data_IF_109877324004
#
_entry.id   IF_109877324004
#
_cell.length_a   1.000
_cell.length_b   1.000
_cell.length_c   1.000
_cell.angle_alpha   90.00
_cell.angle_beta   90.00
_cell.angle_gamma   90.00
#
_symmetry.space_group_name_H-M   'P 1'
#
loop_
_entity.id
_entity.type
_entity.pdbx_description
1 polymer ?
#
# COMPACT_ATOMS: atom_id res chain seq x y z
N UNK A 1 16.58 -16.26 16.04
CA UNK A 1 15.32 -17.16 15.33
C UNK A 1 13.89 -15.99 15.63
N UNK A 2 13.01 -16.46 15.20
CA UNK A 2 11.45 -15.78 15.95
C UNK A 2 10.52 -17.08 16.03
N UNK A 3 9.81 -17.06 16.64
CA UNK A 3 8.79 -18.31 16.99
C UNK A 3 7.32 -17.28 15.96
N UNK A 4 6.85 -18.04 15.44
CA UNK A 4 5.21 -17.67 14.53
C UNK A 4 4.34 -16.70 15.15
N UNK A 5 4.75 -16.74 16.42
CA UNK A 5 3.68 -15.83 17.23
C UNK A 5 4.20 -14.57 17.40
N UNK A 6 5.45 -14.09 17.35
CA UNK A 6 6.57 -13.28 17.37
C UNK A 6 6.31 -12.19 15.93
N UNK A 7 6.68 -13.10 15.03
CA UNK A 7 5.78 -12.84 13.78
C UNK A 7 4.87 -12.36 13.48
N UNK A 8 3.71 -13.20 13.92
CA UNK A 8 2.47 -12.58 14.05
C UNK A 8 2.26 -10.96 14.84
N UNK A 9 3.08 -10.63 15.84
CA UNK A 9 3.26 -9.19 16.29
C UNK A 9 3.73 -8.55 15.34
N UNK A 10 5.25 -8.89 14.94
CA UNK A 10 5.82 -8.00 14.31
C UNK A 10 5.30 -7.51 13.07
N UNK A 11 4.66 -8.68 11.98
CA UNK A 11 3.70 -8.27 10.88
C UNK A 11 2.25 -7.82 11.45
N UNK A 12 1.96 -7.79 12.35
CA UNK A 12 0.36 -7.57 12.74
C UNK A 12 -0.83 -8.46 11.96
N UNK A 13 0.16 -9.51 11.66
CA UNK A 13 -0.53 -10.44 11.11
C UNK A 13 -1.07 -11.83 11.64
N UNK A 14 -2.54 -12.56 11.27
CA UNK A 14 -3.26 -13.59 12.41
C UNK A 14 -1.90 -14.37 11.91
N UNK A 15 -1.75 -15.54 12.80
CA UNK A 15 -1.01 -16.73 13.06
C UNK A 15 -1.49 -17.67 11.76
N UNK A 16 -3.08 -17.69 11.61
CA UNK A 16 -3.72 -18.43 10.47
C UNK A 16 -3.04 -17.86 8.88
N UNK A 17 -2.76 -16.55 9.08
CA UNK A 17 -2.39 -15.96 7.50
C UNK A 17 -1.16 -16.73 7.32
N UNK A 18 0.05 -16.51 8.20
CA UNK A 18 1.85 -17.07 8.15
C UNK A 18 1.17 -18.49 8.09
N UNK A 19 0.53 -19.35 8.90
CA UNK A 19 0.41 -21.01 8.44
C UNK A 19 0.02 -21.11 7.28
N UNK A 20 -1.22 -20.18 6.76
CA UNK A 20 -1.37 -20.48 4.99
C UNK A 20 -0.69 -19.99 4.13
N UNK A 21 0.57 -19.00 4.42
CA UNK A 21 1.71 -18.84 3.55
C UNK A 21 2.46 -19.68 3.05
N UNK A 22 2.54 -20.65 4.37
CA UNK A 22 3.53 -21.57 4.87
C UNK A 22 2.89 -23.03 3.71
N UNK A 23 2.00 -22.94 4.14
CA UNK A 23 1.05 -23.91 3.55
C UNK A 23 1.12 -23.69 1.73
N UNK A 24 0.43 -22.45 1.37
CA UNK A 24 0.79 -22.22 0.05
C UNK A 24 2.51 -22.30 -0.53
N UNK A 25 3.68 -22.48 0.50
CA UNK A 25 4.96 -22.84 0.27
C UNK A 25 5.56 -21.38 -0.17
N UNK A 26 5.20 -20.62 0.89
CA UNK A 26 6.25 -19.05 0.40
C UNK A 26 7.76 -19.25 1.15
N UNK A 27 7.63 -20.34 2.53
CA UNK A 27 8.68 -20.44 3.32
C UNK A 27 9.20 -21.99 2.94
N UNK A 28 9.97 -22.26 1.60
CA UNK A 28 10.50 -23.40 1.39
C UNK A 28 11.64 -23.60 2.02
N UNK A 29 12.12 -23.34 2.95
CA UNK A 29 13.04 -23.17 3.93
C UNK A 29 13.03 -23.11 5.66
N UNK A 30 11.99 -22.92 6.11
CA UNK A 30 11.60 -22.75 7.00
C UNK A 30 11.78 -24.07 8.00
N UNK A 31 12.78 -23.48 8.72
CA UNK A 31 13.31 -24.91 10.11
C UNK A 31 12.18 -25.38 11.17
N UNK A 32 12.48 -26.18 11.79
CA UNK A 32 11.92 -26.34 12.76
C UNK A 32 12.86 -27.19 13.86
N UNK A 33 12.47 -26.38 15.05
CA UNK A 33 12.97 -26.61 16.29
C UNK A 33 12.38 -27.54 17.28
N UNK A 34 12.48 -28.47 17.85
CA UNK A 34 11.49 -29.14 18.70
C UNK A 34 9.99 -29.01 18.21
N UNK A 35 9.90 -29.32 16.94
CA UNK A 35 8.70 -29.76 16.23
C UNK A 35 8.33 -28.13 15.77
N UNK A 36 8.39 -27.15 16.45
CA UNK A 36 8.12 -25.92 16.33
C UNK A 36 8.73 -25.03 14.69
N UNK A 37 7.99 -24.66 14.17
CA UNK A 37 8.30 -23.78 12.69
C UNK A 37 8.89 -22.05 13.69
N UNK A 38 10.60 -22.11 13.20
CA UNK A 38 11.44 -20.96 13.57
C UNK A 38 11.90 -20.24 11.82
N UNK A 39 11.35 -18.82 12.24
CA UNK A 39 11.78 -17.91 11.33
C UNK A 39 13.18 -17.19 11.86
N UNK A 40 14.05 -17.14 10.65
CA UNK A 40 15.33 -16.44 10.78
C UNK A 40 15.27 -15.21 10.31
N UNK A 41 16.23 -14.30 10.42
CA UNK A 41 16.63 -13.27 9.39
C UNK A 41 16.04 -13.17 8.60
N UNK A 42 16.73 -14.05 7.18
CA UNK A 42 16.32 -14.37 5.87
C UNK A 42 14.80 -14.75 5.61
N UNK A 43 13.90 -15.24 6.38
CA UNK A 43 12.52 -15.48 6.13
C UNK A 43 11.97 -14.13 6.79
N UNK A 44 12.12 -13.61 7.48
CA UNK A 44 11.95 -11.83 7.83
C UNK A 44 11.58 -11.15 6.75
N UNK A 45 13.00 -11.12 6.19
CA UNK A 45 13.11 -10.33 4.85
C UNK A 45 11.98 -10.51 3.80
N UNK A 46 12.07 -12.29 3.64
CA UNK A 46 11.06 -13.02 2.91
C UNK A 46 9.58 -12.42 3.25
N UNK A 47 9.64 -12.52 4.25
CA UNK A 47 8.15 -11.51 4.76
C UNK A 47 7.78 -10.21 4.42
N UNK A 48 8.69 -9.50 4.78
CA UNK A 48 8.63 -8.19 3.94
C UNK A 48 8.24 -8.06 2.73
N UNK A 49 8.76 -8.51 1.75
CA UNK A 49 8.66 -8.26 0.57
C UNK A 49 7.14 -9.30 0.27
N UNK A 50 6.74 -10.15 0.88
CA UNK A 50 5.29 -10.36 0.46
C UNK A 50 4.33 -9.76 0.93
N UNK A 51 4.72 -8.52 2.25
CA UNK A 51 3.80 -8.01 2.75
C UNK A 51 3.58 -6.59 1.90
N UNK A 52 4.79 -6.08 1.74
CA UNK A 52 4.97 -5.38 0.71
C UNK A 52 4.26 -5.44 -1.04
N UNK A 53 4.21 -6.61 -1.66
CA UNK A 53 3.83 -7.20 -2.71
C UNK A 53 2.08 -7.39 -2.43
N UNK A 54 1.87 -7.83 -1.31
CA UNK A 54 0.43 -8.05 -1.08
C UNK A 54 0.00 -6.90 -0.87
N UNK A 55 0.87 -5.56 0.05
CA UNK A 55 0.03 -4.41 0.22
C UNK A 55 -0.28 -3.63 -1.20
N UNK A 56 0.91 -3.95 -2.15
CA UNK A 56 0.31 -2.72 -3.65
C UNK A 56 -0.54 -3.74 -4.63
N UNK A 57 -0.91 -4.71 -3.86
CA UNK A 57 -2.39 -5.34 -4.47
C UNK A 57 -1.99 -6.89 -5.35
N UNK A 58 -1.18 -7.37 -5.21
CA UNK A 58 -1.09 -8.68 -5.80
C UNK A 58 -1.53 -9.83 -5.23
N UNK A 59 -2.35 -10.84 -5.62
CA UNK A 59 -2.70 -11.95 -4.92
C UNK A 59 -1.46 -12.90 -4.78
N UNK A 60 -1.60 -14.02 -4.10
CA UNK A 60 -0.61 -14.89 -3.30
C UNK A 60 -0.18 -15.94 -4.55
N UNK A 61 -1.15 -16.25 -5.62
CA UNK A 61 -0.57 -17.18 -6.60
C UNK A 61 0.42 -16.24 -7.26
N UNK A 62 0.09 -15.07 -7.26
CA UNK A 62 1.40 -13.77 -7.88
C UNK A 62 2.41 -13.84 -7.48
N UNK A 63 2.53 -13.61 -5.73
CA UNK A 63 3.58 -14.31 -5.42
C UNK A 63 4.51 -15.36 -5.45
N UNK A 64 3.76 -16.11 -5.38
CA UNK A 64 4.27 -17.88 -5.33
C UNK A 64 4.95 -17.89 -6.78
N UNK A 65 4.42 -17.23 -7.87
CA UNK A 65 5.30 -17.47 -8.71
C UNK A 65 6.19 -16.12 -8.93
N UNK A 66 6.51 -14.80 -8.22
CA UNK A 66 7.72 -14.33 -7.99
C UNK A 66 8.61 -15.38 -7.02
N UNK A 67 8.11 -15.89 -5.67
CA UNK A 67 9.31 -16.70 -4.98
C UNK A 67 9.66 -17.76 -5.97
N UNK A 68 9.00 -18.31 -6.78
CA UNK A 68 9.39 -19.64 -7.92
C UNK A 68 10.48 -18.85 -8.81
N UNK A 69 10.24 -17.74 -8.77
CA UNK A 69 11.21 -17.05 -9.70
C UNK A 69 12.92 -16.69 -8.90
N UNK A 70 12.44 -16.62 -7.71
CA UNK A 70 13.64 -16.36 -6.75
C UNK A 70 14.57 -17.73 -6.79
N UNK A 71 13.53 -18.70 -6.35
CA UNK A 71 14.16 -19.99 -6.42
C UNK A 71 15.16 -20.65 -8.16
N UNK A 72 15.01 -19.92 -9.23
CA UNK A 72 15.41 -19.90 -10.47
C UNK A 72 16.84 -19.58 -10.47
N UNK A 73 16.93 -18.50 -9.05
CA UNK A 73 18.36 -17.96 -8.94
C UNK A 73 18.87 -16.58 -10.18
N UNK A 74 20.04 -16.15 -10.49
CA UNK A 74 20.14 -15.21 -11.45
C UNK A 74 19.34 -14.80 -12.78
N UNK A 75 18.95 -16.13 -13.43
CA UNK A 75 18.71 -16.54 -14.51
C UNK A 75 17.12 -14.87 -14.79
N UNK A 76 16.34 -15.54 -13.42
CA UNK A 76 15.51 -14.73 -13.51
C UNK A 76 15.11 -13.22 -13.27
N UNK A 77 16.23 -12.41 -13.20
CA UNK A 77 16.41 -10.82 -12.38
C UNK A 77 15.58 -10.43 -12.79
N UNK A 78 15.45 -10.30 -14.28
CA UNK A 78 14.85 -9.02 -14.99
C UNK A 78 12.89 -9.29 -14.92
N UNK A 79 12.58 -10.57 -15.23
CA UNK A 79 11.60 -10.76 -14.43
C UNK A 79 10.90 -10.36 -13.05
N UNK A 80 11.74 -10.54 -12.24
CA UNK A 80 11.38 -10.27 -10.67
C UNK A 80 11.27 -8.73 -11.08
N UNK A 81 12.79 -8.04 -11.27
CA UNK A 81 12.15 -6.33 -11.05
C UNK A 81 11.10 -6.05 -11.95
N UNK A 82 10.67 -6.61 -13.60
CA UNK A 82 9.13 -6.22 -13.97
C UNK A 82 8.00 -6.00 -13.04
N UNK A 83 8.05 -7.02 -12.10
CA UNK A 83 6.77 -7.60 -11.30
C UNK A 83 7.26 -5.77 -10.09
N UNK A 84 8.19 -5.80 -9.71
CA UNK A 84 8.28 -4.42 -8.96
C UNK A 84 8.14 -3.21 -9.66
N UNK A 85 8.25 -3.11 -10.68
CA UNK A 85 8.15 -1.94 -11.64
C UNK A 85 6.94 -1.51 -11.83
N UNK A 86 5.96 -2.54 -12.47
CA UNK A 86 4.51 -2.80 -12.27
C UNK A 86 3.97 -2.45 -11.14
N UNK A 87 3.99 -3.21 -10.09
CA UNK A 87 3.59 -2.64 -8.94
C UNK A 87 4.13 -1.29 -8.50
N UNK A 88 5.08 -0.53 -8.65
CA UNK A 88 5.39 0.64 -8.17
C UNK A 88 4.63 1.59 -9.00
N UNK A 89 4.47 1.55 -10.59
CA UNK A 89 3.49 2.45 -11.19
C UNK A 89 2.14 1.96 -10.84
N UNK A 90 1.79 0.87 -10.36
CA UNK A 90 0.10 1.10 -9.92
C UNK A 90 -0.15 1.81 -9.03
N UNK A 91 1.14 1.51 -7.48
CA UNK A 91 0.92 2.33 -6.47
C UNK A 91 0.71 3.58 -6.55
N UNK A 92 1.65 4.10 -7.76
CA UNK A 92 1.79 5.61 -8.09
C UNK A 92 0.77 6.37 -8.69
N UNK A 93 0.27 5.50 -9.24
CA UNK A 93 -1.54 5.82 -9.73
C UNK A 93 -2.53 6.02 -8.63
N UNK A 94 -2.33 4.74 -7.97
CA UNK A 94 -3.25 4.68 -6.72
C UNK A 94 -3.12 5.85 -5.16
N UNK A 95 -1.52 6.48 -5.12
CA UNK A 95 -1.37 7.86 -4.84
C UNK A 95 -1.47 8.49 -5.29
N UNK A 96 -1.68 8.91 -6.31
CA UNK A 96 -2.56 10.03 -7.62
C UNK A 96 -3.99 10.33 -7.46
N UNK A 97 -4.85 9.16 -7.34
CA UNK A 97 -6.10 8.69 -6.84
C UNK A 97 -6.54 9.41 -5.65
N UNK A 98 -5.99 9.03 -4.48
CA UNK A 98 -5.66 9.58 -3.15
C UNK A 98 -5.24 10.73 -2.98
N UNK A 99 -4.50 11.47 -3.36
CA UNK A 99 -4.03 12.85 -3.94
C UNK A 99 -5.13 13.74 -4.37
N UNK A 100 -5.86 13.14 -5.38
CA UNK A 100 -7.20 13.71 -5.73
C UNK A 100 -8.37 13.86 -4.98
N UNK A 101 -8.25 13.17 -4.05
CA UNK A 101 -9.54 12.59 -3.13
C UNK A 101 -9.11 13.73 -1.87
N UNK A 102 -8.19 13.57 -1.29
CA UNK A 102 -7.60 14.46 -0.55
C UNK A 102 -7.23 16.16 -0.62
N UNK A 103 -7.38 16.45 -2.40
CA UNK A 103 -7.60 17.57 -2.67
C UNK A 103 -9.04 18.02 -2.39
N UNK A 104 -9.98 17.00 -2.63
CA UNK A 104 -11.22 17.82 -2.74
C UNK A 104 -11.88 17.52 -1.28
N UNK A 105 -11.48 16.72 -0.02
CA UNK A 105 -11.46 17.04 1.10
C UNK A 105 -10.55 18.23 1.59
N UNK A 106 -9.66 18.89 1.70
CA UNK A 106 -9.30 20.43 1.97
C UNK A 106 -9.57 21.43 1.84
N UNK A 107 -10.13 21.43 0.09
CA UNK A 107 -10.78 22.18 -0.22
C UNK A 107 -12.56 22.65 0.11
N UNK A 108 -12.91 21.18 0.45
CA UNK A 108 -14.33 21.31 1.27
C UNK A 108 -14.28 21.25 2.78
N UNK A 109 -12.79 21.22 3.63
CA UNK A 109 -12.94 22.02 4.65
C UNK A 109 -12.47 23.02 5.22
N UNK A 110 -11.68 24.16 3.73
CA UNK A 110 -12.06 25.30 3.70
C UNK A 110 -13.43 25.92 3.36
N UNK A 111 -13.75 25.82 2.32
CA UNK A 111 -15.57 25.91 2.12
C UNK A 111 -16.40 25.98 3.11
N UNK A 112 -16.37 24.73 3.93
CA UNK A 112 -17.46 24.54 5.50
C UNK A 112 -16.39 25.61 6.26
N UNK A 113 -15.26 25.83 6.52
CA UNK A 113 -14.89 27.35 7.42
C UNK A 113 -15.34 28.44 7.10
N UNK A 114 -15.30 28.48 6.08
CA UNK A 114 -15.88 29.70 5.33
C UNK A 114 -17.20 30.13 5.93
N UNK A 115 -18.05 29.03 5.11
CA UNK A 115 -19.55 28.78 5.70
C UNK A 115 -19.96 28.96 6.93
N UNK A 116 -19.19 28.98 7.88
CA UNK A 116 -19.24 28.86 9.47
C UNK A 116 -18.45 30.40 10.38
N UNK A 117 -18.02 30.67 8.94
CA UNK A 117 -17.23 31.91 9.95
C UNK A 117 -18.15 32.88 8.94
N UNK A 118 -19.05 32.84 8.44
CA UNK A 118 -20.43 33.80 7.93
C UNK A 118 -21.22 33.71 8.05
N UNK A 119 -21.67 32.19 8.62
CA UNK A 119 -22.93 31.70 8.53
C UNK A 119 -23.88 31.62 7.79
N UNK A 120 -23.39 31.27 6.37
CA UNK A 120 -24.42 31.64 5.65
C UNK A 120 -23.35 30.73 4.37
N UNK A 121 -23.82 29.42 3.78
CA UNK A 121 -23.01 29.14 2.70
C UNK A 121 -23.23 29.42 1.32
N UNK A 122 -24.43 30.14 1.13
CA UNK A 122 -24.36 30.80 0.14
C UNK A 122 -23.43 32.10 -0.25
N UNK A 123 -22.78 32.30 1.00
CA UNK A 123 -21.70 33.33 0.66
C UNK A 123 -20.48 32.51 -0.13
N UNK A 124 -19.87 31.83 0.21
CA UNK A 124 -19.03 30.48 0.07
C UNK A 124 -19.48 30.29 -1.72
N UNK A 125 -20.75 29.80 -2.48
CA UNK A 125 -21.38 29.53 -3.32
C UNK A 125 -21.29 30.55 -4.36
N UNK A 126 -21.19 32.05 -4.24
CA UNK A 126 -21.15 32.79 -4.60
C UNK A 126 -19.72 33.54 -5.26
N UNK A 127 -18.67 33.06 -4.28
CA UNK A 127 -17.19 33.22 -4.52
C UNK A 127 -16.56 32.26 -5.78
N UNK A 128 -16.27 33.49 -6.78
CA UNK A 128 -15.38 33.46 -8.00
C UNK A 128 -14.14 32.15 -7.57
N UNK A 129 -13.55 31.19 -8.53
CA UNK A 129 -12.66 30.70 -8.09
C UNK A 129 -10.87 31.84 -7.69
N UNK A 130 -10.98 32.56 -8.59
CA UNK A 130 -10.20 33.36 -8.35
C UNK A 130 -9.85 34.53 -6.96
N UNK A 131 -10.82 34.26 -6.29
CA UNK A 131 -11.00 34.89 -4.58
C UNK A 131 -10.98 33.86 -3.96
N UNK A 132 -10.68 32.31 -4.10
CA UNK A 132 -9.95 31.25 -3.35
C UNK A 132 -8.58 31.93 -3.10
N UNK A 133 -7.88 31.70 -1.89
CA UNK A 133 -6.96 31.35 -1.41
C UNK A 133 -5.76 30.92 -2.59
N UNK A 134 -4.57 30.88 -3.22
CA UNK A 134 -3.68 30.27 -3.91
C UNK A 134 -3.54 28.99 -3.50
N UNK A 135 -3.85 28.20 -2.14
CA UNK A 135 -3.51 26.68 -2.38
C UNK A 135 -5.29 26.25 -2.27
N UNK A 136 -5.94 26.68 -2.12
CA UNK A 136 -7.11 26.28 -2.07
C UNK A 136 -7.79 26.10 -3.92
N UNK A 137 -6.80 27.51 -4.72
CA UNK A 137 -7.37 27.49 -6.00
C UNK A 137 -6.44 25.96 -6.98
N UNK A 138 -5.38 25.46 -6.27
CA UNK A 138 -4.58 24.18 -6.24
C UNK A 138 -5.26 22.90 -6.04
N UNK A 139 -5.74 23.13 -4.38
CA UNK A 139 -6.58 21.49 -4.55
C UNK A 139 -7.85 21.62 -5.21
N UNK A 140 -8.77 22.60 -5.37
CA UNK A 140 -10.00 22.58 -6.16
C UNK A 140 -9.42 22.46 -8.04
N UNK A 141 -8.15 22.78 -8.66
CA UNK A 141 -8.11 22.15 -10.15
C UNK A 141 -7.64 21.23 -10.05
N UNK A 142 -6.94 20.26 -8.94
CA UNK A 142 -6.12 19.08 -9.00
C UNK A 142 -7.38 18.11 -8.98
N UNK A 143 -8.63 18.51 -7.63
CA UNK A 143 -9.75 17.50 -7.38
C UNK A 143 -10.49 17.59 -8.97
N UNK A 144 -10.24 18.42 -9.87
CA UNK A 144 -10.97 18.19 -11.34
C UNK A 144 -10.85 18.24 -12.05
N UNK A 145 -9.41 17.69 -12.64
CA UNK A 145 -8.60 17.28 -13.71
C UNK A 145 -9.07 15.95 -13.56
N UNK A 146 -9.30 15.46 -14.62
CA UNK A 146 -9.61 14.36 -15.55
C UNK A 146 -8.61 13.35 -15.71
N UNK A 147 -8.61 12.37 -14.89
CA UNK A 147 -7.41 11.06 -15.23
C UNK A 147 -7.37 10.63 -16.39
#
# INVERSE_FOLDING_TARGET
MYSIGEISKMFQLPISTLRYYDKEGLFPHLKRVNGVRQFSESEIETLRVIDCLKKSGLEIKEIKEYMSLCSLGNTTLKQRKEIFEKQKEEVLQEMEKLQKVLSMLNYKCWYYDQAIEKKDEAYVQALSFNQFPPQIQQYYKHSHEDC
#
